data_IF_196141522610
#
_entry.id   IF_196141522610
#
_cell.length_a   1.000
_cell.length_b   1.000
_cell.length_c   1.000
_cell.angle_alpha   90.00
_cell.angle_beta   90.00
_cell.angle_gamma   90.00
#
_symmetry.space_group_name_H-M   'P 1'
#
loop_
_entity.id
_entity.type
_entity.pdbx_description
1 polymer ?
#
# COMPACT_ATOMS: atom_id res chain seq x y z
N UNK A 1 45.48 3.12 -18.92
CA UNK A 1 46.28 2.43 -17.83
C UNK A 1 45.50 0.82 -17.80
N UNK A 2 46.72 0.05 -18.30
CA UNK A 2 46.52 -1.06 -18.70
C UNK A 2 46.00 -2.25 -17.52
N UNK A 3 44.57 -2.52 -17.67
CA UNK A 3 43.75 -3.23 -16.52
C UNK A 3 44.17 -4.61 -17.01
N UNK A 4 44.87 -5.13 -16.01
CA UNK A 4 45.54 -6.68 -15.65
C UNK A 4 43.89 -7.20 -14.54
N UNK A 5 43.51 -8.23 -15.03
CA UNK A 5 43.19 -8.72 -13.70
C UNK A 5 41.20 -8.70 -13.69
N UNK A 6 40.52 -9.85 -14.51
CA UNK A 6 39.16 -9.69 -14.09
C UNK A 6 38.36 -10.45 -12.92
N UNK A 7 39.69 -10.15 -11.76
CA UNK A 7 39.07 -9.89 -10.54
C UNK A 7 39.06 -8.85 -10.00
N UNK A 8 39.54 -7.48 -10.43
CA UNK A 8 39.39 -6.43 -10.15
C UNK A 8 38.06 -5.73 -10.87
N UNK A 9 37.67 -5.98 -11.74
CA UNK A 9 36.60 -5.62 -12.79
C UNK A 9 35.43 -6.35 -11.55
N UNK A 10 35.54 -7.96 -11.24
CA UNK A 10 34.69 -8.46 -10.68
C UNK A 10 34.67 -7.57 -9.10
N UNK A 11 35.52 -7.40 -8.25
CA UNK A 11 35.35 -6.23 -7.13
C UNK A 11 35.21 -4.85 -7.47
N UNK A 12 35.26 -4.60 -8.36
CA UNK A 12 34.64 -2.75 -8.86
C UNK A 12 33.07 -3.31 -9.01
N UNK A 13 32.42 -4.04 -9.89
CA UNK A 13 30.94 -4.48 -9.58
C UNK A 13 30.71 -4.59 -8.08
N UNK A 14 31.09 -5.94 -7.93
CA UNK A 14 30.81 -6.37 -6.10
C UNK A 14 30.08 -4.93 -5.22
N UNK A 15 31.37 -3.60 -5.61
CA UNK A 15 30.92 -2.68 -4.79
C UNK A 15 29.88 -1.46 -5.11
N UNK A 16 29.78 -1.51 -7.00
CA UNK A 16 29.30 -0.64 -7.57
C UNK A 16 28.20 -0.41 -6.83
N UNK A 17 27.00 -1.60 -6.36
CA UNK A 17 25.82 -0.65 -5.53
C UNK A 17 26.01 -0.16 -4.53
N UNK A 18 26.81 -0.17 -3.72
CA UNK A 18 27.27 0.62 -2.65
C UNK A 18 27.09 2.23 -2.88
N UNK A 19 27.92 2.12 -4.13
CA UNK A 19 28.04 3.89 -4.74
C UNK A 19 26.68 4.41 -4.81
N UNK A 20 25.95 3.63 -5.74
CA UNK A 20 24.37 3.71 -6.57
C UNK A 20 23.83 4.06 -4.72
N UNK A 21 23.80 3.26 -4.07
CA UNK A 21 22.84 3.11 -2.63
C UNK A 21 23.33 4.56 -1.92
N UNK A 22 24.69 4.94 -1.70
CA UNK A 22 24.58 5.76 -1.53
C UNK A 22 24.13 7.17 -1.61
N UNK A 23 24.15 7.26 -2.79
CA UNK A 23 23.75 8.31 -3.90
C UNK A 23 22.54 8.49 -3.66
N UNK A 24 21.88 7.83 -4.03
CA UNK A 24 19.91 7.51 -4.00
C UNK A 24 19.59 7.15 -2.79
N UNK A 25 20.48 7.36 -1.79
CA UNK A 25 19.90 7.03 -0.75
C UNK A 25 19.05 5.83 -0.32
N UNK A 26 19.29 4.80 -1.00
CA UNK A 26 18.44 3.60 -1.21
C UNK A 26 18.12 2.57 0.40
N UNK A 27 18.81 2.93 1.24
CA UNK A 27 18.39 2.59 2.73
C UNK A 27 17.37 3.57 3.50
N UNK A 28 17.25 4.25 3.49
CA UNK A 28 16.36 5.31 3.57
C UNK A 28 14.82 4.72 3.34
N UNK A 29 13.73 4.88 4.07
CA UNK A 29 12.53 4.60 3.89
C UNK A 29 11.88 6.18 3.28
N UNK A 30 10.39 5.37 2.31
CA UNK A 30 10.07 6.50 1.54
C UNK A 30 9.37 6.43 2.22
N UNK A 31 8.12 8.17 1.67
CA UNK A 31 7.30 8.27 1.43
C UNK A 31 6.22 8.96 0.63
N UNK A 32 5.06 8.46 -0.37
CA UNK A 32 4.16 8.78 -1.55
C UNK A 32 3.89 9.84 -1.24
N UNK A 33 3.99 10.93 -2.21
CA UNK A 33 3.55 12.60 -1.83
C UNK A 33 3.07 12.99 -3.31
N UNK A 34 2.39 14.05 -3.40
CA UNK A 34 1.90 14.96 -4.29
C UNK A 34 3.36 15.02 -5.11
N UNK A 35 4.14 15.71 -4.53
CA UNK A 35 5.19 16.09 -5.58
C UNK A 35 5.97 14.99 -6.32
N UNK A 36 5.55 14.04 -6.06
CA UNK A 36 6.57 12.75 -5.93
C UNK A 36 6.64 11.79 -4.78
N UNK A 37 8.33 10.81 -5.24
CA UNK A 37 8.20 10.01 -4.15
C UNK A 37 9.50 10.86 -2.83
N UNK A 38 8.76 10.74 -1.76
CA UNK A 38 10.30 11.51 -0.32
C UNK A 38 10.92 10.51 -0.05
N UNK A 39 12.24 11.28 -0.03
CA UNK A 39 13.01 9.95 0.68
C UNK A 39 13.31 10.80 2.38
N UNK A 40 13.49 9.84 3.20
CA UNK A 40 13.17 9.79 4.67
C UNK A 40 13.98 10.74 5.44
N UNK A 41 14.21 11.64 6.41
CA UNK A 41 15.69 12.43 7.15
C UNK A 41 16.59 11.49 7.51
N UNK A 42 15.42 10.59 8.44
CA UNK A 42 16.43 9.70 9.20
C UNK A 42 16.06 7.94 8.36
N UNK A 43 17.14 7.49 8.77
CA UNK A 43 17.50 6.16 8.06
C UNK A 43 17.39 5.07 9.13
N UNK A 44 16.09 4.04 8.97
CA UNK A 44 16.25 2.81 9.51
C UNK A 44 16.53 1.53 9.77
N UNK A 45 17.14 1.28 8.47
CA UNK A 45 17.73 -0.03 8.29
C UNK A 45 19.08 0.63 7.61
N UNK A 46 19.78 -0.07 7.57
CA UNK A 46 21.45 -0.54 6.86
C UNK A 46 21.19 -1.35 5.92
N UNK A 47 21.40 -0.77 4.51
CA UNK A 47 21.54 -2.32 3.60
C UNK A 47 22.95 -3.22 3.54
N UNK A 48 23.36 -4.34 3.99
CA UNK A 48 24.26 -4.65 4.21
C UNK A 48 24.52 -5.95 2.37
N UNK A 49 23.80 -5.79 1.81
CA UNK A 49 24.15 -6.85 0.47
C UNK A 49 22.56 -6.17 -0.29
N UNK A 50 23.08 -6.44 -1.46
CA UNK A 50 22.13 -6.15 -3.08
C UNK A 50 22.33 -6.66 -3.75
N UNK A 51 21.67 -7.38 -5.12
CA UNK A 51 21.97 -8.15 -5.39
C UNK A 51 21.65 -7.10 -7.35
N UNK A 52 22.62 -6.68 -7.72
CA UNK A 52 22.83 -5.92 -9.29
C UNK A 52 22.69 -6.76 -10.04
N UNK A 53 21.49 -6.69 -11.24
CA UNK A 53 21.47 -7.23 -12.22
C UNK A 53 21.28 -5.57 -13.38
N UNK A 54 22.50 -6.07 -14.35
CA UNK A 54 22.70 -5.19 -15.07
C UNK A 54 21.07 -5.17 -16.16
N UNK A 55 20.59 -4.88 -16.79
CA UNK A 55 19.70 -4.51 -17.47
C UNK A 55 19.36 -3.68 -18.56
N UNK A 56 18.49 -3.82 -19.66
CA UNK A 56 18.87 -3.05 -21.10
C UNK A 56 16.93 -3.00 -21.44
N UNK A 57 16.32 -2.50 -20.84
CA UNK A 57 15.22 -2.62 -21.08
C UNK A 57 14.30 -1.20 -21.66
N UNK A 58 14.25 -1.17 -22.63
CA UNK A 58 13.80 -0.08 -23.32
C UNK A 58 11.97 -0.15 -23.70
N UNK A 59 10.90 1.04 -23.12
CA UNK A 59 9.63 0.79 -22.99
C UNK A 59 9.42 2.03 -23.32
N UNK A 60 8.46 1.94 -24.37
CA UNK A 60 7.33 3.54 -24.56
C UNK A 60 6.06 2.86 -24.57
N UNK A 61 5.72 3.73 -23.92
CA UNK A 61 4.23 3.72 -23.56
C UNK A 61 3.10 5.01 -23.48
N UNK A 62 1.95 4.43 -22.66
CA UNK A 62 1.36 5.82 -22.81
C UNK A 62 0.71 5.63 -20.89
N UNK A 63 0.92 6.79 -20.39
CA UNK A 63 0.61 6.57 -18.97
C UNK A 63 -0.97 7.35 -18.58
N UNK A 64 -1.96 6.84 -18.44
CA UNK A 64 -3.48 7.66 -18.11
C UNK A 64 -3.20 7.28 -16.65
N UNK A 65 -4.02 7.52 -15.82
CA UNK A 65 -4.98 7.65 -14.63
C UNK A 65 -6.22 6.68 -14.59
N UNK A 66 -6.58 5.98 -13.69
CA UNK A 66 -8.08 5.47 -13.75
C UNK A 66 -8.46 6.00 -12.39
N UNK A 67 -7.65 6.30 -11.03
CA UNK A 67 -8.26 7.40 -10.24
C UNK A 67 -7.23 7.91 -9.29
N UNK A 68 -7.59 8.41 -8.69
CA UNK A 68 -6.23 9.57 -7.62
C UNK A 68 -5.05 8.51 -6.94
N UNK A 69 -5.57 7.31 -6.53
CA UNK A 69 -4.83 6.39 -6.05
C UNK A 69 -4.04 5.44 -7.35
N UNK A 70 -4.37 5.37 -8.10
CA UNK A 70 -3.74 5.37 -9.86
C UNK A 70 -2.35 6.19 -9.91
N UNK A 71 -3.54 7.48 -9.72
CA UNK A 71 -2.28 8.65 -9.91
C UNK A 71 -1.51 8.82 -9.25
N UNK A 72 -1.64 8.41 -7.41
CA UNK A 72 -0.68 8.49 -6.86
C UNK A 72 0.69 7.95 -6.81
N UNK A 73 0.23 5.89 -6.93
CA UNK A 73 1.12 5.64 -7.47
C UNK A 73 1.99 5.59 -8.51
N UNK A 74 1.48 5.93 -9.95
CA UNK A 74 2.34 5.54 -11.10
C UNK A 74 3.29 7.30 -10.81
N UNK A 75 3.01 8.38 -10.31
CA UNK A 75 3.77 9.72 -10.05
C UNK A 75 4.66 9.23 -8.99
N UNK A 76 4.49 8.42 -8.57
CA UNK A 76 5.97 8.29 -7.49
C UNK A 76 6.57 6.55 -7.73
N UNK A 77 6.35 6.78 -8.64
CA UNK A 77 6.93 5.63 -10.00
C UNK A 77 7.22 4.16 -9.28
N UNK A 78 5.37 3.83 -9.12
CA UNK A 78 4.92 2.66 -8.89
C UNK A 78 4.69 2.38 -10.40
N UNK A 79 4.57 1.68 -11.35
CA UNK A 79 4.13 1.70 -12.66
C UNK A 79 4.09 -0.16 -12.77
N UNK A 80 4.40 -0.74 -12.07
CA UNK A 80 3.92 -2.28 -12.59
C UNK A 80 2.24 -2.30 -11.91
N UNK A 81 1.90 -3.33 -12.22
CA UNK A 81 0.85 -3.74 -12.03
C UNK A 81 1.03 -5.13 -11.13
N UNK A 82 1.63 -5.71 -10.72
CA UNK A 82 2.08 -6.82 -9.69
C UNK A 82 2.57 -5.94 -8.34
N UNK A 83 2.19 -5.17 -7.92
CA UNK A 83 2.29 -3.85 -7.12
C UNK A 83 1.25 -4.14 -5.31
N UNK A 84 0.97 -5.18 -5.71
CA UNK A 84 -0.15 -5.77 -4.56
C UNK A 84 -0.62 -4.81 -3.57
N UNK A 85 -1.51 -5.00 -2.97
CA UNK A 85 -2.13 -4.44 -2.09
C UNK A 85 -1.60 -3.35 -1.11
N UNK A 86 0.18 -3.82 -0.62
CA UNK A 86 0.39 -2.52 0.32
C UNK A 86 0.71 -1.22 -0.40
N UNK A 87 0.77 -1.42 -1.72
CA UNK A 87 0.75 0.34 -3.01
C UNK A 87 -0.35 0.99 -2.60
N UNK A 88 -1.29 0.52 -2.73
CA UNK A 88 -2.50 1.02 -2.39
C UNK A 88 -2.68 1.66 -1.12
N UNK A 89 -2.72 1.38 0.02
CA UNK A 89 -2.25 1.60 1.30
C UNK A 89 -1.91 2.85 1.22
N UNK A 90 -0.54 2.71 1.07
CA UNK A 90 0.85 4.17 0.92
C UNK A 90 0.04 5.21 -0.10
N UNK A 91 -0.30 4.75 -0.97
CA UNK A 91 -0.77 6.02 -2.03
C UNK A 91 -2.28 6.50 -1.14
N UNK A 92 -3.35 5.58 -1.10
CA UNK A 92 -4.29 6.39 0.21
C UNK A 92 -3.53 7.15 1.51
N UNK A 93 -2.88 6.47 1.81
CA UNK A 93 -1.95 7.73 3.20
C UNK A 93 -1.42 8.70 2.98
N UNK A 94 -0.99 8.74 1.61
CA UNK A 94 -0.29 9.96 0.96
C UNK A 94 -1.28 11.04 0.39
N UNK A 95 -2.60 10.43 0.04
CA UNK A 95 -3.82 11.47 -0.26
C UNK A 95 -3.88 11.87 0.98
N UNK A 96 -4.09 11.22 1.93
CA UNK A 96 -4.77 11.94 3.05
C UNK A 96 -4.76 12.90 3.63
N UNK A 97 -3.05 13.12 3.69
CA UNK A 97 -1.86 14.27 3.92
C UNK A 97 -2.20 14.89 3.06
N UNK A 98 -2.50 15.32 1.97
CA UNK A 98 -2.71 16.45 1.45
C UNK A 98 -4.17 17.12 1.27
N UNK A 99 -4.09 18.10 1.72
CA UNK A 99 -5.58 18.58 1.72
C UNK A 99 -5.69 18.94 0.16
N UNK A 100 -6.87 17.60 -0.39
CA UNK A 100 -6.81 17.58 -1.73
C UNK A 100 -8.62 18.69 -1.85
N UNK A 101 -8.48 19.58 -2.13
CA UNK A 101 -9.35 20.96 -2.32
C UNK A 101 -8.99 21.39 -3.72
N UNK A 102 -8.37 21.32 -4.35
CA UNK A 102 -8.28 22.17 -5.61
C UNK A 102 -8.41 21.30 -7.14
N UNK A 103 -9.16 21.93 -7.80
CA UNK A 103 -9.74 21.88 -8.89
C UNK A 103 -8.76 20.86 -9.94
N UNK A 104 -7.45 22.03 -9.68
CA UNK A 104 -6.31 21.11 -10.59
C UNK A 104 -6.24 20.04 -10.61
N UNK A 105 -6.37 18.97 -9.51
CA UNK A 105 -5.69 18.02 -9.57
C UNK A 105 -6.81 16.67 -9.96
N UNK A 106 -8.03 17.20 -10.39
CA UNK A 106 -9.12 16.19 -11.14
C UNK A 106 -8.36 16.46 -12.18
N UNK A 107 -8.43 17.56 -13.33
CA UNK A 107 -7.83 17.90 -14.35
C UNK A 107 -6.26 17.11 -14.66
N UNK A 108 -5.60 17.04 -14.19
CA UNK A 108 -4.37 15.71 -13.62
C UNK A 108 -4.49 14.53 -14.06
N UNK A 109 -5.32 14.18 -13.41
CA UNK A 109 -6.08 13.11 -13.39
C UNK A 109 -7.05 12.48 -14.71
N UNK A 110 -7.55 12.98 -14.98
CA UNK A 110 -7.93 13.42 -16.44
C UNK A 110 -6.63 13.51 -17.86
N UNK A 111 -5.78 13.63 -17.14
CA UNK A 111 -5.03 13.98 -18.50
C UNK A 111 -4.36 12.41 -18.67
N UNK A 112 -2.85 12.61 -20.38
CA UNK A 112 -2.40 11.45 -20.61
C UNK A 112 -0.52 11.99 -20.79
N UNK A 113 -0.12 10.95 -20.54
CA UNK A 113 0.98 11.45 -20.83
C UNK A 113 2.25 10.28 -22.01
N UNK A 114 2.65 10.73 -22.66
CA UNK A 114 3.43 9.51 -23.58
C UNK A 114 5.22 9.41 -22.55
N UNK A 115 5.83 8.35 -22.54
CA UNK A 115 6.81 8.05 -21.87
C UNK A 115 7.75 7.23 -22.52
N UNK A 116 9.44 7.24 -22.31
CA UNK A 116 10.17 7.12 -22.74
C UNK A 116 11.02 6.48 -22.06
N UNK A 117 10.99 5.04 -21.36
CA UNK A 117 11.83 4.86 -20.52
C UNK A 117 13.08 3.80 -20.81
N UNK A 118 14.69 4.24 -20.09
CA UNK A 118 15.86 3.12 -19.82
C UNK A 118 16.12 2.19 -19.05
N UNK A 119 15.97 1.29 -18.49
CA UNK A 119 16.24 0.97 -17.51
C UNK A 119 17.23 0.29 -17.52
N UNK A 120 18.68 0.48 -16.52
CA UNK A 120 19.91 0.56 -16.98
C UNK A 120 20.68 -0.98 -15.42
N UNK A 121 19.85 -0.86 -14.74
CA UNK A 121 20.32 -1.53 -13.45
C UNK A 121 19.14 -1.93 -12.59
N UNK A 122 18.91 -3.14 -12.45
CA UNK A 122 17.99 -3.62 -11.53
C UNK A 122 18.50 -3.85 -10.08
N UNK A 123 18.37 -3.15 -9.13
CA UNK A 123 18.73 -3.06 -7.49
C UNK A 123 17.66 -3.65 -6.72
N UNK A 124 17.89 -5.33 -6.41
CA UNK A 124 16.83 -6.42 -5.19
C UNK A 124 17.32 -6.28 -4.28
N UNK A 125 16.76 -6.43 -3.22
CA UNK A 125 16.91 -6.58 -1.82
C UNK A 125 16.17 -8.38 -1.56
N UNK A 126 17.16 -9.02 -1.82
CA UNK A 126 16.45 -10.31 -1.36
C UNK A 126 15.46 -10.32 -0.27
N UNK A 127 14.75 -11.16 -0.13
CA UNK A 127 13.98 -11.66 1.22
C UNK A 127 14.93 -12.21 2.18
N UNK A 128 15.73 -13.09 1.95
CA UNK A 128 16.75 -13.83 2.92
C UNK A 128 17.76 -12.60 3.05
N UNK A 129 17.84 -12.10 2.68
CA UNK A 129 18.55 -10.85 3.09
C UNK A 129 18.10 -9.27 3.73
N UNK A 130 16.57 -9.35 3.55
CA UNK A 130 15.65 -8.46 4.50
C UNK A 130 16.18 -8.93 6.55
N UNK A 131 16.38 -10.48 6.19
CA UNK A 131 16.77 -10.68 7.97
C UNK A 131 18.29 -10.00 8.01
N UNK A 132 19.08 -9.84 6.92
CA UNK A 132 20.29 -8.89 7.59
C UNK A 132 20.22 -7.25 7.14
N UNK A 133 19.15 -6.87 6.79
CA UNK A 133 18.84 -5.67 7.49
C UNK A 133 19.32 -5.28 8.39
N UNK A 134 20.26 -4.58 8.75
CA UNK A 134 20.74 -3.98 11.07
C UNK A 134 19.73 -2.79 10.26
N UNK A 135 19.21 -3.25 11.59
CA UNK A 135 18.45 -1.85 12.41
C UNK A 135 18.81 -1.01 12.86
N UNK A 136 18.74 0.07 12.81
CA UNK A 136 19.28 1.63 13.50
C UNK A 136 19.19 1.41 14.75
N UNK A 137 20.10 1.98 15.61
CA UNK A 137 19.60 2.05 17.31
C UNK A 137 19.30 3.05 17.86
N UNK A 138 18.78 4.20 17.10
CA UNK A 138 17.66 5.41 16.99
C UNK A 138 16.47 5.02 16.52
N UNK A 139 16.34 4.24 15.55
CA UNK A 139 14.75 3.66 14.84
C UNK A 139 14.59 2.96 15.85
N UNK A 140 14.94 1.61 16.22
CA UNK A 140 14.96 0.69 17.18
C UNK A 140 14.64 1.59 18.92
N UNK A 141 15.57 2.64 19.15
CA UNK A 141 15.04 3.19 20.52
C UNK A 141 13.37 4.09 20.19
N UNK A 142 13.31 4.91 19.09
CA UNK A 142 12.13 5.76 18.98
C UNK A 142 10.91 4.37 19.00
N UNK A 143 11.05 3.18 18.19
CA UNK A 143 9.50 1.93 18.28
C UNK A 143 9.97 2.09 19.59
N UNK A 144 10.75 1.20 20.60
CA UNK A 144 10.91 1.15 22.08
C UNK A 144 9.91 2.10 22.40
N UNK A 145 10.04 3.54 22.17
CA UNK A 145 9.78 4.46 23.38
C UNK A 145 7.88 4.57 22.87
N UNK A 146 7.51 4.25 21.26
CA UNK A 146 6.15 4.31 20.57
C UNK A 146 5.59 2.80 21.66
N UNK A 147 6.05 2.20 22.01
CA UNK A 147 5.42 0.62 22.19
C UNK A 147 4.93 1.33 24.13
N UNK A 148 6.12 1.51 24.49
CA UNK A 148 5.91 1.86 25.59
C UNK A 148 5.26 3.45 26.39
N UNK A 149 4.36 4.16 25.19
CA UNK A 149 3.72 5.75 24.86
C UNK A 149 2.48 4.69 25.45
N UNK A 150 1.64 6.13 26.25
CA UNK A 150 0.28 5.92 26.46
C UNK A 150 -0.54 5.68 25.06
N UNK A 151 0.11 6.69 24.41
CA UNK A 151 -0.90 6.94 22.85
C UNK A 151 0.06 6.22 21.70
N UNK A 152 0.60 4.73 21.32
CA UNK A 152 1.45 4.57 20.81
C UNK A 152 1.19 4.57 19.27
N UNK A 153 -0.08 5.05 18.73
CA UNK A 153 -0.27 5.39 17.17
C UNK A 153 0.48 6.66 16.94
N UNK A 154 -0.20 7.68 17.41
CA UNK A 154 0.40 8.68 17.49
C UNK A 154 1.72 8.71 17.63
N UNK A 155 2.40 8.22 18.02
CA UNK A 155 4.06 8.03 18.32
C UNK A 155 4.28 7.41 16.91
N UNK A 156 4.24 6.30 16.50
CA UNK A 156 4.66 5.80 15.51
C UNK A 156 4.31 6.64 13.83
N UNK A 157 2.85 7.20 14.00
CA UNK A 157 2.55 8.34 13.06
C UNK A 157 3.63 9.58 13.39
N UNK A 158 4.61 9.65 14.10
CA UNK A 158 5.52 10.53 14.37
C UNK A 158 6.67 9.66 12.78
N UNK A 159 6.81 8.48 14.01
CA UNK A 159 7.97 7.81 13.54
C UNK A 159 8.08 7.44 11.94
N UNK A 160 6.98 7.55 11.42
CA UNK A 160 6.99 7.01 9.91
C UNK A 160 6.94 8.23 9.13
N UNK A 161 7.09 9.70 9.78
CA UNK A 161 7.50 11.20 8.92
C UNK A 161 8.53 10.99 9.14
N UNK A 162 9.57 10.53 10.25
CA UNK A 162 11.05 10.83 10.61
C UNK A 162 11.94 9.88 9.46
N UNK A 163 11.19 8.67 9.53
CA UNK A 163 11.93 7.42 8.98
C UNK A 163 11.25 6.79 7.28
N UNK A 164 10.36 7.62 7.39
CA UNK A 164 9.21 7.00 5.83
C UNK A 164 8.63 6.12 6.45
N UNK A 165 7.56 5.96 5.50
CA UNK A 165 6.48 4.95 5.35
C UNK A 165 6.67 3.55 5.24
N UNK A 166 7.82 3.10 3.89
CA UNK A 166 8.00 2.04 3.53
C UNK A 166 9.91 1.99 2.83
N UNK A 167 10.11 0.60 2.95
CA UNK A 167 11.49 0.76 1.97
C UNK A 167 11.22 -0.41 0.73
N UNK A 168 11.38 0.16 -0.83
CA UNK A 168 11.25 -0.76 -1.73
C UNK A 168 12.17 -2.07 -1.89
N UNK A 169 11.67 -2.90 -2.42
CA UNK A 169 12.54 -3.88 -2.37
C UNK A 169 13.53 -4.06 -3.79
N UNK A 170 12.62 -3.72 -4.42
CA UNK A 170 13.38 -3.64 -5.72
C UNK A 170 13.17 -2.20 -6.59
N UNK A 171 14.23 -1.62 -7.12
CA UNK A 171 14.90 -0.55 -7.76
C UNK A 171 15.12 -0.33 -9.10
N UNK A 172 14.95 0.20 -10.09
CA UNK A 172 15.37 0.43 -11.32
C UNK A 172 15.99 1.68 -11.06
N UNK A 173 17.10 1.87 -12.19
CA UNK A 173 18.01 2.93 -12.30
C UNK A 173 18.17 3.35 -13.53
N UNK A 174 18.22 4.44 -14.22
CA UNK A 174 18.20 4.83 -15.53
C UNK A 174 17.91 5.98 -16.05
N UNK A 175 17.07 6.21 -17.09
CA UNK A 175 16.67 7.15 -17.70
C UNK A 175 14.48 7.06 -17.81
N UNK A 176 14.19 7.59 -17.68
CA UNK A 176 12.44 8.32 -18.18
C UNK A 176 12.59 9.63 -18.31
N UNK A 177 11.93 10.21 -19.50
CA UNK A 177 11.07 11.10 -19.81
C UNK A 177 9.58 10.71 -20.30
N UNK A 178 8.56 11.81 -20.00
CA UNK A 178 7.68 11.97 -19.98
C UNK A 178 6.97 13.15 -21.21
N UNK A 179 6.40 13.12 -21.81
CA UNK A 179 5.39 14.03 -22.35
C UNK A 179 3.52 14.40 -22.53
N UNK A 180 3.58 15.35 -22.41
CA UNK A 180 2.15 15.68 -22.36
C UNK A 180 1.15 14.98 -23.71
N UNK A 181 0.55 13.80 -23.60
CA UNK A 181 -0.07 13.63 -24.58
C UNK A 181 -1.23 14.88 -24.56
N UNK A 182 -1.50 15.75 -25.19
CA UNK A 182 -2.24 16.76 -25.38
C UNK A 182 -3.32 16.00 -26.31
N UNK A 183 -4.21 15.11 -26.00
CA UNK A 183 -5.87 14.95 -26.33
C UNK A 183 -6.30 16.59 -27.18
N UNK A 184 -5.87 16.70 -28.36
CA UNK A 184 -6.64 17.64 -29.14
C UNK A 184 -8.45 17.29 -28.96
N UNK A 185 -9.16 18.15 -28.09
CA UNK A 185 -10.41 17.47 -27.73
C UNK A 185 -10.74 18.77 -28.38
N UNK A 186 -10.37 19.10 -29.92
CA UNK A 186 -11.48 20.29 -30.79
C UNK A 186 -12.85 20.59 -29.83
N UNK A 187 -13.12 21.74 -28.82
CA UNK A 187 -13.71 22.06 -28.75
C UNK A 187 -13.52 23.52 -28.49
N UNK A 188 -13.54 23.92 -29.99
CA UNK A 188 -13.48 25.60 -30.51
C UNK A 188 -12.79 26.66 -29.46
N UNK A 189 -11.86 27.08 -30.54
CA UNK A 189 -10.93 28.40 -30.38
C UNK A 189 -12.06 29.34 -30.14
N UNK A 190 -12.35 29.96 -29.07
CA UNK A 190 -13.06 31.69 -28.88
C UNK A 190 -12.03 32.18 -27.65
N UNK A 191 -11.35 33.12 -28.10
CA UNK A 191 -10.89 34.33 -27.43
C UNK A 191 -11.06 34.15 -26.02
N UNK A 192 -9.96 34.48 -25.09
CA UNK A 192 -9.79 35.39 -23.94
C UNK A 192 -8.94 35.53 -23.95
N UNK A 193 -7.72 37.04 -24.38
CA UNK A 193 -6.18 37.33 -23.60
C UNK A 193 -6.73 37.71 -22.14
N UNK A 194 -6.20 37.01 -21.02
CA UNK A 194 -6.31 37.29 -19.76
C UNK A 194 -4.73 36.57 -18.79
N UNK A 195 -3.90 37.88 -18.57
CA UNK A 195 -3.03 38.09 -18.23
C UNK A 195 -2.99 37.04 -16.48
N UNK A 196 -1.70 36.83 -16.22
CA UNK A 196 -1.21 36.61 -14.86
C UNK A 196 -1.79 36.72 -13.89
N UNK A 197 -1.62 35.40 -13.13
CA UNK A 197 -2.25 35.33 -11.82
C UNK A 197 -1.66 34.36 -11.07
N UNK A 198 -0.48 35.39 -10.09
CA UNK A 198 0.27 35.07 -8.71
C UNK A 198 -0.67 33.98 -8.37
N UNK A 199 -0.91 33.01 -8.11
CA UNK A 199 -1.36 31.92 -6.59
C UNK A 199 -0.03 30.96 -6.62
N UNK A 200 0.33 31.50 -5.41
CA UNK A 200 1.55 30.53 -4.76
C UNK A 200 0.80 29.15 -4.30
N UNK A 201 0.41 28.39 -5.07
CA UNK A 201 -0.21 27.16 -5.19
C UNK A 201 1.14 26.39 -5.23
N UNK A 202 0.87 25.32 -4.37
CA UNK A 202 1.85 24.09 -4.58
C UNK A 202 1.50 23.14 -5.76
N UNK A 203 2.09 23.69 -6.41
CA UNK A 203 1.65 22.76 -7.91
C UNK A 203 2.57 21.15 -7.49
N UNK A 204 1.84 20.55 -7.97
CA UNK A 204 2.71 19.32 -8.36
C UNK A 204 4.02 19.44 -9.15
N UNK A 205 4.82 18.61 -9.28
CA UNK A 205 6.15 18.99 -10.26
C UNK A 205 5.54 17.93 -11.41
N UNK A 206 4.17 17.66 -11.77
CA UNK A 206 3.54 16.90 -12.94
C UNK A 206 2.82 18.70 -13.21
N UNK A 207 2.08 19.38 -12.40
CA UNK A 207 1.40 20.64 -12.71
C UNK A 207 2.10 21.35 -13.29
N UNK A 208 2.89 21.80 -13.36
CA UNK A 208 3.87 22.99 -13.54
C UNK A 208 4.09 23.00 -14.92
N UNK A 209 3.72 22.02 -15.79
CA UNK A 209 4.58 21.82 -17.46
C UNK A 209 3.72 21.76 -18.57
N UNK A 210 3.94 22.53 -19.75
CA UNK A 210 4.04 22.18 -20.66
C UNK A 210 5.10 21.60 -21.17
N UNK A 211 6.09 21.25 -20.25
CA UNK A 211 7.23 20.90 -20.42
C UNK A 211 7.92 19.44 -19.20
N UNK A 212 8.49 18.40 -20.76
CA UNK A 212 8.73 17.42 -19.79
C UNK A 212 9.07 17.22 -19.08
N UNK A 213 8.35 16.20 -18.22
CA UNK A 213 9.33 15.66 -17.14
C UNK A 213 10.70 14.52 -17.51
N UNK A 214 11.55 14.91 -16.88
CA UNK A 214 12.66 14.13 -17.14
C UNK A 214 13.49 13.96 -15.56
N UNK A 215 13.94 12.37 -15.61
CA UNK A 215 14.30 12.00 -14.80
C UNK A 215 15.52 10.99 -15.35
N UNK A 216 16.52 11.35 -14.45
CA UNK A 216 17.92 11.08 -15.50
C UNK A 216 18.10 11.23 -16.99
N UNK A 217 19.28 10.90 -17.30
CA UNK A 217 19.81 11.46 -18.49
C UNK A 217 19.85 13.10 -18.26
N UNK A 218 20.67 13.38 -19.72
CA UNK A 218 20.91 15.32 -19.81
C UNK A 218 20.12 15.19 -21.08
N UNK A 219 19.65 16.28 -21.31
CA UNK A 219 19.38 17.45 -22.57
C UNK A 219 19.55 18.43 -21.99
N UNK A 220 19.99 19.50 -23.01
CA UNK A 220 20.72 20.76 -23.48
C UNK A 220 18.86 21.96 -22.69
N UNK A 221 19.00 22.58 -21.93
CA UNK A 221 17.68 23.61 -21.52
C UNK A 221 16.89 23.99 -22.85
N UNK A 222 17.78 24.47 -23.47
CA UNK A 222 17.51 25.50 -24.76
C UNK A 222 16.86 24.61 -26.09
N UNK A 223 16.77 23.33 -26.24
CA UNK A 223 16.83 22.86 -27.68
C UNK A 223 15.63 21.58 -27.32
N UNK A 224 14.91 21.85 -28.47
CA UNK A 224 14.35 20.30 -28.59
C UNK A 224 14.59 18.91 -28.13
N UNK A 225 13.82 17.97 -27.58
CA UNK A 225 14.37 16.76 -26.48
C UNK A 225 14.76 16.14 -28.12
N UNK A 226 15.84 16.03 -28.20
CA UNK A 226 16.19 14.96 -28.64
C UNK A 226 16.83 13.48 -27.76
N UNK A 227 16.09 12.32 -28.55
CA UNK A 227 15.90 11.04 -27.80
C UNK A 227 17.19 10.43 -28.25
N UNK A 228 18.06 10.59 -29.23
CA UNK A 228 19.28 9.81 -29.24
C UNK A 228 20.44 10.57 -28.20
N UNK A 229 20.45 11.91 -28.33
CA UNK A 229 21.32 12.76 -27.19
C UNK A 229 21.39 11.98 -26.21
N UNK A 230 19.95 11.79 -25.32
CA UNK A 230 19.34 11.81 -24.16
C UNK A 230 19.73 10.31 -23.79
N UNK A 231 19.33 9.15 -24.61
CA UNK A 231 19.85 7.91 -24.76
C UNK A 231 21.69 7.85 -24.71
N UNK A 232 22.17 8.59 -25.33
CA UNK A 232 23.67 8.44 -25.23
C UNK A 232 23.67 8.50 -23.83
N UNK A 233 23.57 9.78 -23.45
CA UNK A 233 24.16 10.44 -22.05
C UNK A 233 23.25 9.28 -20.94
N UNK A 234 22.91 8.79 -21.12
CA UNK A 234 22.88 7.31 -20.55
C UNK A 234 23.74 6.10 -20.59
N UNK A 235 24.55 6.43 -21.15
CA UNK A 235 25.78 5.47 -21.05
C UNK A 235 26.57 5.91 -19.70
N UNK A 236 26.55 7.01 -19.17
CA UNK A 236 27.41 7.31 -18.08
C UNK A 236 26.21 7.15 -16.62
N UNK A 237 26.78 6.22 -15.90
CA UNK A 237 26.03 6.10 -14.88
C UNK A 237 25.60 7.37 -13.86
N UNK A 238 26.63 8.43 -13.68
CA UNK A 238 26.23 9.54 -12.96
C UNK A 238 25.02 10.32 -13.78
N UNK A 239 24.00 9.78 -15.01
CA UNK A 239 23.57 10.53 -15.18
C UNK A 239 22.08 9.59 -14.81
N UNK A 240 22.21 8.66 -14.40
CA UNK A 240 21.12 7.68 -14.13
C UNK A 240 20.32 8.27 -12.61
N UNK A 241 18.52 8.01 -12.58
CA UNK A 241 18.32 8.45 -11.29
C UNK A 241 17.17 7.07 -11.82
N UNK A 242 16.85 7.01 -10.41
CA UNK A 242 15.43 6.06 -9.82
C UNK A 242 14.32 5.96 -10.73
N UNK A 243 13.87 5.33 -11.70
CA UNK A 243 12.85 5.32 -12.49
C UNK A 243 11.72 4.50 -12.52
N UNK A 244 11.54 3.33 -11.42
CA UNK A 244 10.64 2.37 -10.72
C UNK A 244 11.13 1.99 -9.63
N UNK A 245 10.33 2.42 -8.36
CA UNK A 245 10.24 1.28 -7.29
C UNK A 245 8.93 0.05 -7.58
N UNK A 246 9.85 -0.84 -6.52
CA UNK A 246 8.78 -2.18 -7.06
C UNK A 246 8.50 -2.96 -5.24
N UNK A 247 7.44 -3.95 -5.33
CA UNK A 247 7.95 -4.36 -3.88
C UNK A 247 7.72 -4.13 -2.98
N UNK A 248 6.93 -2.50 -2.16
CA UNK A 248 7.76 -1.86 -0.57
C UNK A 248 6.77 -2.74 0.06
N UNK A 249 7.92 -2.20 0.87
CA UNK A 249 7.52 -3.38 2.57
C UNK A 249 7.53 -2.02 3.76
N UNK A 250 6.17 -2.24 4.41
CA UNK A 250 6.32 -0.94 5.57
C UNK A 250 7.47 -0.97 6.23
N UNK A 251 8.09 -0.14 6.79
CA UNK A 251 9.24 -0.09 7.85
C UNK A 251 9.03 -0.91 8.84
N UNK A 252 7.91 -0.64 9.37
CA UNK A 252 7.42 -1.92 10.75
C UNK A 252 7.53 -3.40 10.61
N UNK A 253 7.21 -4.12 9.10
CA UNK A 253 6.67 -4.93 8.75
C UNK A 253 8.65 -5.78 8.97
N UNK A 254 9.31 -4.83 8.32
CA UNK A 254 11.19 -5.35 8.81
C UNK A 254 11.68 -5.79 10.01
N UNK A 255 10.94 -5.20 11.11
CA UNK A 255 11.23 -5.67 12.27
C UNK A 255 11.83 -6.82 13.04
N UNK A 256 12.60 -7.21 14.18
CA UNK A 256 12.75 -8.57 14.46
C UNK A 256 11.54 -8.92 15.19
N UNK A 257 11.18 -10.22 15.18
CA UNK A 257 10.13 -10.88 15.25
C UNK A 257 9.43 -10.75 16.72
N UNK A 258 10.08 -11.02 17.58
CA UNK A 258 9.89 -9.79 18.50
C UNK A 258 9.23 -8.32 19.04
N UNK A 259 10.13 -7.92 18.68
CA UNK A 259 9.88 -6.57 18.70
C UNK A 259 8.81 -5.60 17.83
N UNK A 260 8.70 -6.56 16.37
CA UNK A 260 7.60 -6.81 15.64
C UNK A 260 6.59 -6.92 16.75
N UNK A 261 6.51 -7.63 16.60
CA UNK A 261 4.98 -8.25 17.96
C UNK A 261 4.42 -7.35 18.48
N UNK A 262 5.56 -6.69 19.66
CA UNK A 262 5.27 -5.62 20.69
C UNK A 262 4.71 -4.48 19.76
N UNK A 263 5.24 -4.48 18.84
CA UNK A 263 4.69 -2.65 17.96
C UNK A 263 3.31 -2.88 17.43
N UNK A 264 2.87 -4.13 17.01
CA UNK A 264 1.77 -4.23 16.49
C UNK A 264 0.32 -4.80 17.41
N UNK A 265 1.00 -5.00 18.78
CA UNK A 265 0.29 -5.50 19.87
C UNK A 265 0.15 -4.08 20.55
N UNK A 266 0.90 -2.99 20.68
CA UNK A 266 1.17 -1.53 21.86
C UNK A 266 -0.11 -0.85 20.45
N UNK A 267 -0.54 -1.06 19.42
CA UNK A 267 -1.48 -0.23 18.77
C UNK A 267 -2.73 -0.96 19.03
N UNK A 268 -3.03 -2.11 19.79
CA UNK A 268 -3.76 -2.74 20.01
C UNK A 268 -5.27 -3.55 18.52
N UNK A 269 -6.39 -3.89 19.07
CA UNK A 269 -6.87 -4.70 17.96
C UNK A 269 -7.59 -3.71 16.54
N UNK A 270 -7.58 -3.78 15.36
CA UNK A 270 -8.77 -3.38 14.38
C UNK A 270 -9.42 -4.04 13.78
N UNK A 271 -10.52 -3.02 13.53
CA UNK A 271 -11.43 -3.86 12.51
C UNK A 271 -10.84 -4.17 11.15
N UNK A 272 -10.42 -5.71 10.51
CA UNK A 272 -9.47 -5.44 9.67
C UNK A 272 -10.39 -5.53 8.26
N UNK A 273 -11.80 -6.39 8.66
CA UNK A 273 -12.85 -6.32 7.52
C UNK A 273 -14.14 -6.39 7.95
N UNK A 274 -15.23 -5.92 6.77
CA UNK A 274 -16.49 -6.17 6.89
C UNK A 274 -16.44 -6.36 5.50
N UNK A 275 -17.94 -6.78 5.75
CA UNK A 275 -18.82 -7.38 4.47
C UNK A 275 -20.27 -7.58 5.03
N UNK A 276 -20.84 -7.64 4.13
CA UNK A 276 -22.64 -7.34 4.25
C UNK A 276 -22.80 -9.06 2.87
N UNK A 277 -23.38 -9.93 3.44
CA UNK A 277 -23.95 -10.96 2.24
C UNK A 277 -25.09 -11.15 2.26
N UNK A 278 -25.58 -11.76 1.23
CA UNK A 278 -27.37 -11.76 0.91
C UNK A 278 -27.00 -13.51 1.55
N UNK A 279 -28.36 -14.13 1.99
CA UNK A 279 -28.22 -15.29 2.41
C UNK A 279 -29.84 -15.99 2.10
N UNK A 280 -30.09 -16.53 1.30
CA UNK A 280 -31.23 -17.36 0.90
C UNK A 280 -31.33 -18.57 1.85
N UNK A 281 -32.17 -18.79 2.99
CA UNK A 281 -32.13 -19.46 3.73
C UNK A 281 -34.01 -20.10 3.73
N UNK A 282 -33.89 -21.13 3.09
CA UNK A 282 -35.28 -21.86 2.89
C UNK A 282 -34.92 -22.94 4.43
N UNK A 283 -35.88 -23.05 5.28
CA UNK A 283 -36.17 -23.81 6.14
C UNK A 283 -37.28 -24.70 5.96
N UNK A 284 -37.59 -25.80 5.85
CA UNK A 284 -38.37 -26.89 5.29
C UNK A 284 -38.66 -27.90 6.63
N UNK A 285 -37.76 -27.59 7.32
CA UNK A 285 -38.07 -28.83 8.91
C UNK A 285 -37.70 -28.21 9.92
N UNK A 286 -38.19 -28.60 11.11
CA UNK A 286 -37.74 -27.99 12.46
C UNK A 286 -36.68 -28.31 12.78
N UNK A 287 -36.03 -27.61 13.24
CA UNK A 287 -34.10 -27.71 13.69
C UNK A 287 -33.12 -27.88 12.66
N UNK A 288 -33.82 -27.20 11.68
CA UNK A 288 -32.42 -27.33 10.47
C UNK A 288 -32.03 -26.12 10.40
N UNK A 289 -30.33 -26.03 10.34
CA UNK A 289 -29.68 -24.72 10.37
C UNK A 289 -29.07 -24.84 8.94
N UNK A 290 -29.09 -23.50 8.23
CA UNK A 290 -27.96 -22.72 7.44
C UNK A 290 -26.59 -22.79 7.37
N UNK A 291 -25.42 -23.76 6.81
CA UNK A 291 -24.74 -23.56 6.83
C UNK A 291 -24.00 -22.45 5.88
N UNK A 292 -23.64 -21.20 6.28
CA UNK A 292 -23.37 -20.16 5.22
C UNK A 292 -21.74 -20.08 5.17
N UNK A 293 -21.27 -20.54 4.29
CA UNK A 293 -19.86 -20.11 3.68
C UNK A 293 -19.47 -19.08 3.40
N UNK A 294 -18.67 -18.54 3.86
CA UNK A 294 -18.24 -16.49 3.57
C UNK A 294 -17.32 -16.54 2.74
N UNK A 295 -18.06 -16.61 0.75
CA UNK A 295 -17.86 -16.56 -0.42
C UNK A 295 -16.83 -14.95 -0.73
N UNK A 296 -16.76 -13.99 0.04
CA UNK A 296 -16.40 -12.53 -0.52
C UNK A 296 -15.57 -11.92 0.30
N UNK A 297 -14.48 -12.58 1.37
CA UNK A 297 -13.53 -12.78 1.74
C UNK A 297 -12.17 -12.49 0.71
N UNK A 298 -11.77 -11.35 0.81
CA UNK A 298 -10.48 -10.99 0.40
C UNK A 298 -9.20 -12.16 0.17
N UNK A 299 -8.47 -12.74 -0.83
CA UNK A 299 -7.34 -13.29 0.25
C UNK A 299 -6.41 -13.01 1.09
N UNK A 300 -5.91 -11.87 0.87
CA UNK A 300 -5.59 -10.98 2.09
C UNK A 300 -5.99 -11.48 3.44
N UNK A 301 -7.20 -10.70 3.90
CA UNK A 301 -7.53 -11.02 4.77
C UNK A 301 -8.16 -12.72 5.18
N UNK A 302 -8.20 -13.99 4.48
CA UNK A 302 -8.13 -15.10 4.32
C UNK A 302 -6.76 -15.16 4.75
N UNK A 303 -5.55 -15.19 4.71
CA UNK A 303 -3.89 -15.23 5.26
C UNK A 303 -3.95 -14.61 6.47
N UNK A 304 -4.54 -13.60 6.58
CA UNK A 304 -4.53 -12.88 8.12
C UNK A 304 -5.30 -13.47 9.15
N UNK A 305 -6.62 -14.04 8.64
CA UNK A 305 -7.20 -14.71 9.51
C UNK A 305 -6.76 -16.45 9.73
N UNK A 306 -5.70 -16.75 8.74
CA UNK A 306 -5.01 -18.33 9.31
C UNK A 306 -3.73 -17.97 9.82
N UNK A 307 -3.36 -16.79 10.32
CA UNK A 307 -2.40 -16.06 11.21
C UNK A 307 -2.75 -16.53 12.18
N UNK A 308 -2.52 -17.37 13.52
CA UNK A 308 -2.15 -17.27 14.58
C UNK A 308 -1.61 -15.81 15.63
N UNK A 309 -0.84 -15.11 15.38
CA UNK A 309 -0.14 -14.01 15.57
C UNK A 309 -1.09 -12.79 15.16
N UNK A 310 -2.22 -12.87 14.55
CA UNK A 310 -3.11 -12.11 13.69
C UNK A 310 -4.14 -12.20 15.59
N UNK A 311 -4.03 -12.69 16.13
CA UNK A 311 -5.29 -13.34 17.30
C UNK A 311 -6.85 -12.85 16.62
N UNK A 312 -7.13 -13.54 15.54
CA UNK A 312 -8.44 -12.89 14.56
C UNK A 312 -9.75 -13.43 15.69
N UNK A 313 -10.36 -12.46 15.60
CA UNK A 313 -12.33 -12.70 15.97
C UNK A 313 -12.65 -12.18 15.11
N UNK A 314 -13.82 -13.21 14.94
CA UNK A 314 -14.79 -13.13 13.67
C UNK A 314 -16.50 -13.03 14.24
N UNK A 315 -17.21 -12.12 14.16
CA UNK A 315 -18.13 -11.28 14.12
C UNK A 315 -18.82 -11.45 13.27
N UNK A 316 -20.61 -12.26 13.55
CA UNK A 316 -21.57 -11.81 12.70
C UNK A 316 -22.90 -11.66 13.50
N UNK A 317 -23.72 -11.11 12.49
CA UNK A 317 -24.89 -10.70 12.86
C UNK A 317 -25.86 -11.22 11.41
N UNK A 318 -27.36 -11.67 11.97
CA UNK A 318 -28.21 -11.87 10.54
C UNK A 318 -29.38 -11.20 10.96
N UNK A 319 -29.56 -10.48 9.84
CA UNK A 319 -30.79 -9.52 9.98
C UNK A 319 -31.60 -10.05 8.85
N UNK A 320 -33.24 -10.46 9.42
CA UNK A 320 -34.24 -10.69 8.06
C UNK A 320 -34.27 -9.08 7.52
N UNK A 321 -34.22 -9.47 5.87
CA UNK A 321 -35.03 -7.58 5.30
C UNK A 321 -36.44 -7.81 5.09
N UNK A 322 -37.38 -9.42 5.39
CA UNK A 322 -38.90 -9.02 5.08
C UNK A 322 -39.47 -8.11 6.24
N UNK A 323 -39.86 -6.90 6.54
CA UNK A 323 -40.56 -6.83 7.09
C UNK A 323 -41.77 -7.21 7.42
N UNK A 324 -42.56 -8.01 7.23
CA UNK A 324 -43.54 -9.05 7.14
C UNK A 324 -43.02 -10.68 8.51
N UNK A 325 -41.44 -10.67 8.74
CA UNK A 325 -41.23 -11.46 9.58
C UNK A 325 -41.12 -11.78 10.87
N UNK A 326 -41.89 -10.75 11.50
CA UNK A 326 -41.78 -10.47 12.64
C UNK A 326 -42.23 -10.96 13.73
N UNK A 327 -42.44 -12.37 13.69
CA UNK A 327 -42.11 -13.12 14.67
C UNK A 327 -41.13 -14.71 14.65
N UNK A 328 -39.73 -14.69 13.89
CA UNK A 328 -39.09 -14.88 13.92
C UNK A 328 -37.77 -14.65 14.44
N UNK A 329 -37.16 -15.27 15.75
CA UNK A 329 -35.55 -14.94 15.67
C UNK A 329 -34.60 -15.62 15.19
N UNK A 330 -33.92 -14.97 14.37
CA UNK A 330 -32.43 -15.66 13.92
C UNK A 330 -31.25 -15.25 14.58
N UNK A 331 -30.70 -16.83 15.14
CA UNK A 331 -29.31 -17.05 15.79
C UNK A 331 -27.84 -17.42 14.81
N UNK A 332 -26.75 -16.80 14.92
CA UNK A 332 -25.68 -17.26 14.45
C UNK A 332 -24.53 -17.56 15.59
N UNK A 333 -24.02 -18.86 14.48
CA UNK A 333 -22.82 -18.91 15.44
C UNK A 333 -21.69 -19.36 14.12
N UNK A 334 -20.36 -19.12 15.12
CA UNK A 334 -19.71 -19.25 14.29
C UNK A 334 -19.00 -20.54 14.56
N UNK A 335 -18.66 -21.37 12.82
CA UNK A 335 -17.90 -22.51 13.18
C UNK A 335 -16.72 -21.49 11.92
N UNK A 336 -15.31 -22.10 13.06
CA UNK A 336 -13.98 -22.04 12.40
C UNK A 336 -13.04 -23.32 12.97
N UNK A 337 -12.58 -24.18 12.19
CA UNK A 337 -11.89 -25.65 11.64
C UNK A 337 -10.94 -24.69 11.59
N UNK A 338 -9.32 -25.44 11.90
CA UNK A 338 -8.03 -25.40 11.70
C UNK A 338 -8.19 -25.61 10.55
N UNK A 339 -7.41 -24.41 9.46
CA UNK A 339 -7.33 -24.46 8.07
C UNK A 339 -8.18 -24.67 7.06
N UNK A 340 -9.86 -23.96 7.62
CA UNK A 340 -10.63 -24.24 6.66
C UNK A 340 -11.06 -22.73 6.88
N UNK A 341 -11.71 -22.10 5.55
CA UNK A 341 -12.60 -20.97 5.83
C UNK A 341 -13.42 -20.78 6.79
N UNK A 342 -13.59 -19.72 7.50
CA UNK A 342 -14.81 -19.86 8.42
C UNK A 342 -16.35 -19.52 8.23
N UNK A 343 -17.44 -20.71 8.63
CA UNK A 343 -18.49 -20.65 8.19
C UNK A 343 -19.46 -19.87 9.13
N UNK A 344 -20.41 -19.69 9.19
CA UNK A 344 -21.38 -19.29 10.10
C UNK A 344 -22.84 -20.46 9.69
N UNK A 345 -23.44 -20.80 11.28
CA UNK A 345 -24.25 -21.30 11.22
C UNK A 345 -25.61 -20.76 12.10
N UNK A 346 -26.68 -20.50 10.74
CA UNK A 346 -27.54 -20.12 11.05
C UNK A 346 -29.03 -20.75 11.58
N UNK A 347 -29.30 -20.40 12.54
CA UNK A 347 -30.56 -20.98 12.84
C UNK A 347 -32.11 -20.57 12.65
N UNK A 348 -33.02 -20.77 12.67
CA UNK A 348 -33.94 -19.55 12.84
C UNK A 348 -34.96 -20.24 13.77
N UNK A 349 -35.40 -19.41 14.86
CA UNK A 349 -36.43 -19.94 16.08
C UNK A 349 -37.69 -19.66 15.68
N UNK A 350 -38.66 -19.86 15.29
CA UNK A 350 -40.02 -19.77 15.21
C UNK A 350 -40.69 -20.46 16.77
N UNK A 351 -42.08 -19.42 16.62
CA UNK A 351 -43.01 -20.22 17.70
C UNK A 351 -43.50 -21.07 17.66
N UNK A 352 -44.03 -21.30 16.59
CA UNK A 352 -44.71 -22.21 16.06
C UNK A 352 -43.77 -22.60 14.67
N UNK A 353 -43.83 -23.75 13.67
CA UNK A 353 -42.87 -24.17 12.78
C UNK A 353 -43.86 -23.88 11.47
N UNK A 354 -42.82 -23.27 10.77
CA UNK A 354 -43.96 -22.99 9.23
C UNK A 354 -42.36 -23.21 8.18
N UNK A 355 -42.84 -24.10 7.37
CA UNK A 355 -42.12 -23.60 6.05
C UNK A 355 -41.98 -22.78 5.37
N UNK A 356 -40.75 -21.82 5.51
CA UNK A 356 -40.43 -20.56 4.99
C UNK A 356 -39.22 -20.20 3.89
N UNK A 357 -39.35 -19.40 3.38
CA UNK A 357 -37.81 -19.05 2.80
C UNK A 357 -37.64 -17.64 2.94
N UNK A 358 -36.49 -17.25 4.26
CA UNK A 358 -35.85 -16.31 4.52
C UNK A 358 -34.85 -15.59 3.53
N UNK A 359 -34.81 -13.82 3.42
CA UNK A 359 -34.14 -13.55 2.61
C UNK A 359 -33.36 -12.64 3.87
N UNK A 360 -31.95 -13.13 3.60
CA UNK A 360 -31.29 -12.73 5.36
C UNK A 360 -30.09 -12.06 4.72
N UNK A 361 -29.92 -11.02 5.89
CA UNK A 361 -28.43 -10.39 5.12
C UNK A 361 -27.55 -10.34 6.86
N UNK A 362 -26.26 -11.20 6.04
CA UNK A 362 -25.36 -11.51 6.97
C UNK A 362 -24.29 -10.51 6.89
N UNK A 363 -24.34 -10.18 8.14
CA UNK A 363 -22.93 -8.78 8.54
C UNK A 363 -22.04 -9.30 9.15
N UNK A 364 -20.85 -9.14 8.38
CA UNK A 364 -19.54 -9.77 9.35
C UNK A 364 -18.16 -8.86 9.80
N UNK A 365 -17.89 -8.87 10.47
CA UNK A 365 -16.81 -7.85 11.38
C UNK A 365 -14.97 -9.13 11.76
N UNK A 366 -14.02 -8.63 10.95
CA UNK A 366 -13.08 -9.60 11.38
C UNK A 366 -12.30 -8.56 12.16
N UNK A 367 -12.07 -8.77 13.26
CA UNK A 367 -10.79 -8.01 14.43
C UNK A 367 -9.87 -8.86 14.59
N UNK A 368 -8.65 -8.41 14.75
CA UNK A 368 -7.83 -8.56 15.09
C UNK A 368 -6.48 -7.82 14.95
N UNK A 369 -5.09 -8.09 15.38
CA UNK A 369 -3.93 -7.33 15.64
C UNK A 369 -3.50 -7.36 13.48
N UNK A 370 -3.38 -5.96 13.12
CA UNK A 370 -2.98 -5.57 12.25
C UNK A 370 -1.30 -5.18 12.14
N UNK A 371 -1.20 -6.58 11.31
CA UNK A 371 0.49 -7.38 10.99
C UNK A 371 1.26 -6.25 10.24
N UNK A 372 0.00 -5.17 8.75
CA UNK A 372 0.56 -4.79 8.01
C UNK A 372 0.70 -3.14 8.39
N UNK A 373 0.47 -3.01 9.29
CA UNK A 373 0.60 -1.72 10.04
C UNK A 373 -0.15 -0.28 9.28
N UNK A 374 -1.07 -0.82 8.84
CA UNK A 374 -2.21 -0.15 8.19
C UNK A 374 -2.67 0.95 9.28
N UNK A 375 -2.69 0.96 10.46
CA UNK A 375 -3.71 1.51 11.18
C UNK A 375 -3.09 3.13 10.88
N UNK A 376 -1.85 3.47 10.41
CA UNK A 376 -1.69 4.52 9.75
C UNK A 376 -2.88 5.44 8.88
N UNK A 377 -3.81 4.24 8.40
CA UNK A 377 -4.67 4.96 7.35
C UNK A 377 -5.54 5.60 7.79
N UNK A 378 -6.20 6.82 7.32
CA UNK A 378 -7.39 7.86 7.63
C UNK A 378 -8.58 6.37 8.12
N UNK A 379 -8.96 5.58 7.63
CA UNK A 379 -10.42 4.97 7.66
C UNK A 379 -10.32 3.53 9.06
N UNK A 380 -8.87 3.78 9.63
CA UNK A 380 -8.42 2.64 10.34
C UNK A 380 -9.36 2.67 11.97
N UNK A 381 -9.92 2.11 11.92
CA UNK A 381 -10.55 2.17 13.66
C UNK A 381 -10.11 0.90 14.97
N UNK A 382 -10.09 1.56 15.72
CA UNK A 382 -9.21 1.07 16.27
C UNK A 382 -10.75 0.23 17.81
N UNK A 383 -10.15 -1.11 18.00
CA UNK A 383 -11.24 -1.57 19.12
C UNK A 383 -10.53 -2.13 19.89
N UNK A 384 -11.28 -2.05 21.46
CA UNK A 384 -11.08 -2.79 22.10
C UNK A 384 -11.99 -4.14 22.45
N UNK A 385 -11.29 -5.27 22.48
CA UNK A 385 -11.96 -6.14 23.14
C UNK A 385 -12.19 -6.91 24.33
N UNK A 386 -13.75 -6.86 24.99
CA UNK A 386 -13.69 -6.96 26.16
C UNK A 386 -14.24 -8.34 26.00
N UNK A 387 -13.62 -9.70 26.58
CA UNK A 387 -14.32 -10.94 26.65
C UNK A 387 -15.19 -11.19 28.70
N UNK A 388 -16.21 -11.65 28.47
CA UNK A 388 -16.51 -11.96 29.71
C UNK A 388 -16.99 -13.57 29.17
N UNK A 389 -15.98 -14.24 30.49
CA UNK A 389 -16.41 -15.65 30.68
C UNK A 389 -18.20 -15.74 31.06
N UNK A 390 -18.86 -16.19 30.54
CA UNK A 390 -20.12 -17.12 30.70
C UNK A 390 -20.06 -17.98 31.75
N UNK A 391 -20.13 -17.87 33.15
CA UNK A 391 -20.29 -19.17 33.95
C UNK A 391 -21.93 -18.85 34.33
N UNK A 392 -22.33 -20.31 33.78
CA UNK A 392 -23.72 -20.35 34.15
C UNK A 392 -23.90 -20.80 35.49
N UNK A 393 -23.32 -21.01 36.13
CA UNK A 393 -23.54 -21.39 37.46
C UNK A 393 -23.40 -20.00 38.55
N UNK A 394 -23.53 -18.72 38.01
CA UNK A 394 -23.30 -17.84 38.78
C UNK A 394 -24.32 -17.06 38.45
N UNK A 395 -25.66 -16.63 37.67
CA UNK A 395 -26.68 -16.62 37.42
C UNK A 395 -27.83 -16.93 38.47
N UNK A 396 -27.40 -16.51 40.00
CA UNK A 396 -28.27 -16.46 40.59
C UNK A 396 -28.57 -15.24 41.60
N UNK A 397 -29.22 -14.22 40.52
CA UNK A 397 -29.66 -13.16 41.35
C UNK A 397 -30.96 -12.89 40.55
#
# INVERSE_FOLDING_TARGET
MTIKDGQNILYLKRNYWKILSNHYNLDYGRTMSFDGIKIAEKRAYIINNCELKEINSYKKGRLEFESKEDWMKKTNLFTDVENGANVTNFAKLGLSVASLRDKSFNNEIMSAYQYTEIGKVSLKFNRKHLKNLKLTDEFKNDVIDAIKSENPGEKFKKITKEYGQFIPTEIILGGRVYFNDIKESITNPANDDSKNNNNSKKTSKFYCFNFIRLLGGKHPDDENFDEKVWIESLKDHTSWECIEFKNPINIFQLLIDDLRSQAFKSIGKRILHTSIEDCDYYLNESGRYKNFELKNIPRNILEVIHNEEAECDIFASVIDTDANSKKVFFNCQILRKPNAKPSIIIHAIQKSFKKCMYKLKVKIMIIGYDMDFNFILPDSIGVELIKHDYNPQNSRE
#
